data_IF_813582551281
#
_entry.id   IF_813582551281
#
_cell.length_a   1.000
_cell.length_b   1.000
_cell.length_c   1.000
_cell.angle_alpha   90.00
_cell.angle_beta   90.00
_cell.angle_gamma   90.00
#
_symmetry.space_group_name_H-M   'P 1'
#
loop_
_entity.id
_entity.type
_entity.pdbx_description
1 polymer ?
#
# COMPACT_ATOMS: atom_id res chain seq x y z
N UNK A 1 44.03 8.85 13.03
CA UNK A 1 42.72 8.91 12.48
C UNK A 1 42.16 7.71 12.73
N UNK A 2 40.94 6.95 13.39
CA UNK A 2 40.80 5.68 13.41
C UNK A 2 40.47 5.63 11.75
N UNK A 3 40.76 4.32 11.13
CA UNK A 3 40.26 3.76 9.96
C UNK A 3 38.66 3.62 10.12
N UNK A 4 37.72 4.40 10.34
CA UNK A 4 36.45 4.09 9.96
C UNK A 4 36.42 2.97 9.01
N UNK A 5 35.89 1.85 8.90
CA UNK A 5 35.28 1.05 7.66
C UNK A 5 34.56 1.36 7.57
N UNK A 6 34.56 1.44 6.17
CA UNK A 6 33.72 1.85 5.01
C UNK A 6 32.22 0.82 5.31
N UNK A 7 31.01 1.25 5.74
CA UNK A 7 29.78 0.26 5.27
C UNK A 7 30.04 -0.71 4.26
N UNK A 8 29.96 -1.83 4.82
CA UNK A 8 29.83 -3.10 4.02
C UNK A 8 28.94 -3.89 3.54
N UNK A 9 28.30 -4.32 2.49
CA UNK A 9 26.84 -4.94 2.75
C UNK A 9 27.17 -6.43 3.30
N UNK A 10 26.23 -6.58 4.18
CA UNK A 10 26.24 -7.69 4.69
C UNK A 10 24.99 -8.44 4.39
N UNK A 11 25.10 -9.50 3.49
CA UNK A 11 24.00 -10.22 3.10
C UNK A 11 23.99 -11.18 4.04
N UNK A 12 22.46 -11.36 4.90
CA UNK A 12 21.84 -12.03 5.56
C UNK A 12 21.50 -13.19 4.84
N UNK A 13 21.76 -14.17 5.25
CA UNK A 13 20.79 -15.64 4.73
C UNK A 13 21.32 -15.97 3.38
N UNK A 14 20.64 -16.72 2.37
CA UNK A 14 20.52 -17.43 1.46
C UNK A 14 18.94 -16.37 0.80
N UNK A 15 19.07 -15.44 -0.59
CA UNK A 15 18.27 -15.09 -1.24
C UNK A 15 17.71 -16.24 -2.41
N UNK A 16 16.65 -16.92 -1.84
CA UNK A 16 15.69 -17.83 -2.36
C UNK A 16 14.83 -16.91 -3.37
N UNK A 17 14.20 -17.50 -4.88
CA UNK A 17 13.52 -17.14 -6.12
C UNK A 17 12.53 -17.49 -6.09
N UNK A 18 11.66 -16.82 -5.40
CA UNK A 18 10.25 -17.50 -5.04
C UNK A 18 9.39 -17.42 -6.37
N UNK A 19 9.91 -16.54 -7.54
CA UNK A 19 9.16 -15.77 -8.79
C UNK A 19 9.50 -15.35 -9.62
N UNK A 20 9.06 -14.65 -10.82
CA UNK A 20 9.93 -14.03 -12.06
C UNK A 20 8.83 -13.05 -12.22
N UNK A 21 8.78 -11.70 -12.78
CA UNK A 21 8.15 -11.05 -12.78
C UNK A 21 8.51 -10.58 -14.34
N UNK A 22 7.90 -10.30 -15.58
CA UNK A 22 9.02 -10.14 -16.57
C UNK A 22 8.19 -8.42 -17.17
N UNK A 23 6.83 -8.20 -17.17
CA UNK A 23 5.29 -7.45 -17.63
C UNK A 23 5.71 -6.39 -16.25
N UNK A 24 4.52 -6.64 -16.04
CA UNK A 24 4.02 -5.46 -14.69
C UNK A 24 5.07 -5.24 -13.60
N UNK A 25 5.41 -4.21 -13.24
CA UNK A 25 6.47 -4.28 -11.83
C UNK A 25 5.45 -4.11 -10.19
N UNK A 26 5.30 -5.33 -9.52
CA UNK A 26 4.90 -5.83 -8.65
C UNK A 26 4.99 -5.07 -7.31
N UNK A 27 3.68 -4.16 -6.58
CA UNK A 27 4.17 -3.42 -5.50
C UNK A 27 4.29 -3.99 -4.17
N UNK A 28 3.22 -5.05 -4.08
CA UNK A 28 3.45 -5.69 -2.43
C UNK A 28 3.54 -6.93 -3.13
N UNK A 29 3.66 -8.32 -1.49
CA UNK A 29 3.41 -9.38 -1.75
C UNK A 29 3.17 -9.52 -0.21
N UNK A 30 2.28 -10.66 -0.06
CA UNK A 30 1.88 -11.20 0.92
C UNK A 30 2.02 -12.89 1.11
N UNK A 31 1.66 -13.32 2.10
CA UNK A 31 1.99 -15.40 2.10
C UNK A 31 0.90 -15.81 3.51
N UNK A 32 0.06 -16.31 3.13
CA UNK A 32 -0.90 -16.71 3.51
C UNK A 32 -0.68 -17.88 5.09
N UNK A 33 -1.38 -18.30 6.03
CA UNK A 33 -0.80 -19.22 6.64
C UNK A 33 -0.62 -20.45 6.73
N UNK A 34 -1.32 -21.01 4.84
CA UNK A 34 -1.11 -21.98 4.36
C UNK A 34 0.08 -22.15 3.30
N UNK A 35 0.69 -21.02 3.21
CA UNK A 35 1.60 -20.78 2.27
C UNK A 35 1.70 -20.44 1.20
N UNK A 36 0.26 -20.19 0.58
CA UNK A 36 0.05 -19.37 -0.96
C UNK A 36 0.27 -17.94 -0.59
N UNK A 37 1.13 -17.32 -2.06
CA UNK A 37 1.77 -16.32 -1.95
C UNK A 37 0.84 -15.47 -2.89
N UNK A 38 0.36 -14.17 -2.58
CA UNK A 38 -0.15 -13.04 -3.23
C UNK A 38 0.67 -12.11 -3.61
N UNK A 39 0.35 -11.33 -4.54
CA UNK A 39 1.08 -10.36 -5.35
C UNK A 39 -0.12 -9.49 -5.82
N UNK A 40 0.56 -8.34 -5.49
CA UNK A 40 -0.26 -7.14 -5.88
C UNK A 40 -0.05 -5.99 -7.22
N UNK A 41 0.00 -5.48 -7.87
CA UNK A 41 0.07 -4.87 -9.03
C UNK A 41 -0.62 -2.98 -8.68
N UNK A 42 -0.05 -1.99 -8.77
CA UNK A 42 -0.81 -0.91 -9.17
C UNK A 42 -0.54 -0.25 -10.59
N UNK A 43 -1.66 0.38 -10.77
CA UNK A 43 -1.99 0.64 -12.74
C UNK A 43 -0.82 2.35 -13.00
N UNK A 44 0.55 2.17 -12.14
CA UNK A 44 0.72 3.44 -12.46
C UNK A 44 0.97 3.94 -14.26
N UNK A 45 1.26 3.26 -14.69
CA UNK A 45 1.23 3.25 -16.16
C UNK A 45 1.66 2.17 -17.29
N UNK A 46 2.71 0.80 -16.50
CA UNK A 46 2.53 -0.47 -17.08
C UNK A 46 1.26 -1.02 -17.45
N UNK A 47 1.03 -1.82 -18.07
CA UNK A 47 0.04 -2.76 -18.79
C UNK A 47 -0.67 -4.08 -18.03
N UNK A 48 -1.49 -3.73 -16.88
CA UNK A 48 -1.83 -4.41 -15.74
C UNK A 48 -2.81 -5.23 -16.11
N UNK A 49 -2.84 -6.66 -16.84
CA UNK A 49 -3.85 -7.23 -17.34
C UNK A 49 -4.66 -7.99 -15.80
N UNK A 50 -4.34 -8.11 -14.37
CA UNK A 50 -4.87 -8.02 -12.84
C UNK A 50 -4.06 -7.35 -12.21
N UNK A 51 -4.45 -7.01 -11.35
CA UNK A 51 -4.33 -6.23 -9.75
C UNK A 51 -3.82 -6.57 -8.66
N UNK A 52 -4.59 -7.97 -8.95
CA UNK A 52 -3.82 -8.81 -8.02
C UNK A 52 -3.97 -10.38 -8.60
N UNK A 53 -2.99 -10.99 -8.02
CA UNK A 53 -2.62 -12.50 -8.39
C UNK A 53 -2.27 -13.16 -7.30
N UNK A 54 -2.52 -14.17 -7.67
CA UNK A 54 -1.60 -15.76 -6.86
C UNK A 54 -1.01 -16.19 -7.46
N UNK A 55 0.35 -16.41 -6.89
CA UNK A 55 1.49 -17.03 -7.42
C UNK A 55 0.87 -18.96 -7.34
N UNK A 56 0.54 -19.30 -8.69
CA UNK A 56 0.22 -20.77 -8.56
C UNK A 56 1.61 -21.37 -9.25
N UNK A 57 2.08 -22.78 -9.06
CA UNK A 57 2.81 -23.31 -10.44
C UNK A 57 3.91 -22.09 -10.41
N UNK A 58 4.67 -20.99 -10.05
CA UNK A 58 5.32 -20.00 -10.24
C UNK A 58 5.19 -19.12 -10.85
N UNK A 59 3.32 -19.07 -11.39
CA UNK A 59 2.57 -18.15 -12.26
C UNK A 59 1.65 -17.30 -11.93
N UNK A 60 1.99 -16.22 -12.18
CA UNK A 60 0.95 -14.98 -11.59
C UNK A 60 -0.52 -15.77 -11.94
N UNK A 61 -1.59 -15.52 -11.45
CA UNK A 61 -2.86 -15.72 -12.07
C UNK A 61 -3.93 -14.99 -11.13
N UNK A 62 -4.86 -14.26 -12.38
CA UNK A 62 -5.79 -13.23 -10.94
C UNK A 62 -6.35 -13.53 -9.86
N UNK A 63 -6.48 -12.95 -9.09
CA UNK A 63 -7.29 -13.80 -7.82
C UNK A 63 -8.14 -12.58 -7.44
N UNK A 64 -9.43 -12.54 -6.66
CA UNK A 64 -9.75 -14.20 -6.22
C UNK A 64 -10.12 -14.38 -7.82
N UNK A 65 -10.90 -13.71 -8.75
CA UNK A 65 -11.19 -14.03 -10.02
C UNK A 65 -10.34 -13.19 -11.53
N UNK A 66 -10.94 -13.27 -12.25
CA UNK A 66 -10.59 -12.44 -13.53
C UNK A 66 -11.89 -11.56 -13.38
N UNK A 67 -12.97 -11.74 -13.21
CA UNK A 67 -14.31 -10.79 -13.28
C UNK A 67 -14.30 -9.51 -12.53
N UNK A 68 -13.25 -10.31 -10.80
CA UNK A 68 -12.98 -8.78 -10.03
C UNK A 68 -11.81 -7.91 -10.81
N UNK A 69 -10.74 -8.91 -11.57
CA UNK A 69 -9.97 -8.48 -11.76
C UNK A 69 -10.18 -7.35 -13.32
N UNK A 70 -11.18 -7.21 -13.89
CA UNK A 70 -11.58 -7.09 -15.20
C UNK A 70 -11.22 -5.62 -15.50
N UNK A 71 -11.22 -4.57 -14.34
CA UNK A 71 -10.63 -2.91 -14.08
C UNK A 71 -11.79 -2.36 -15.22
N UNK A 72 -13.38 -2.11 -14.37
CA UNK A 72 -14.22 -1.60 -15.12
C UNK A 72 -14.92 -0.03 -14.30
N UNK A 73 -13.89 0.88 -14.44
CA UNK A 73 -14.45 2.01 -13.56
C UNK A 73 -15.62 2.83 -13.43
N UNK A 74 -16.40 1.83 -14.76
CA UNK A 74 -18.23 2.42 -14.19
C UNK A 74 -18.59 1.51 -13.29
N UNK A 75 -18.10 0.13 -13.11
CA UNK A 75 -18.07 -0.87 -12.13
C UNK A 75 -17.04 -0.61 -10.50
N UNK A 76 -16.84 0.20 -10.34
CA UNK A 76 -15.77 0.65 -8.95
C UNK A 76 -16.10 -0.08 -7.85
N UNK A 77 -16.92 0.19 -7.76
CA UNK A 77 -17.77 -0.67 -6.62
C UNK A 77 -17.67 -2.51 -6.65
N UNK A 78 -17.75 -3.20 -7.60
CA UNK A 78 -17.46 -4.50 -7.31
C UNK A 78 -16.32 -5.22 -8.45
N UNK A 79 -15.59 -4.16 -8.98
CA UNK A 79 -14.41 -4.72 -9.71
C UNK A 79 -12.93 -4.06 -8.79
N UNK A 80 -12.12 -4.23 -9.12
CA UNK A 80 -10.74 -3.78 -8.64
C UNK A 80 -9.70 -2.85 -9.86
N UNK A 81 -9.71 -1.60 -9.54
CA UNK A 81 -9.51 -0.68 -10.56
C UNK A 81 -8.02 -0.38 -10.10
N UNK A 82 -6.87 -0.54 -9.37
CA UNK A 82 -5.85 -0.04 -8.97
C UNK A 82 -5.17 -0.31 -7.63
N UNK A 83 -5.10 -1.63 -7.51
CA UNK A 83 -4.37 -1.87 -5.72
C UNK A 83 -3.42 -1.71 -5.88
N UNK A 84 -2.96 -1.28 -4.87
CA UNK A 84 -1.35 -0.84 -4.23
C UNK A 84 -0.98 -1.80 -2.82
N UNK A 85 -1.87 -1.94 -1.97
CA UNK A 85 -1.42 -2.99 -1.21
C UNK A 85 -2.34 -4.31 -0.84
N UNK A 86 -1.64 -5.40 -1.09
CA UNK A 86 -2.16 -7.01 -0.39
C UNK A 86 -1.88 -7.37 0.79
N UNK A 87 -2.44 -7.54 1.68
CA UNK A 87 -2.07 -8.35 3.27
C UNK A 87 -3.06 -9.37 3.82
N UNK A 88 -2.93 -10.13 4.16
CA UNK A 88 -2.97 -11.35 4.76
C UNK A 88 -2.76 -11.17 6.32
N UNK A 89 -4.15 -11.12 6.82
CA UNK A 89 -4.93 -10.37 8.47
C UNK A 89 -4.09 -11.65 9.10
N UNK A 90 -4.33 -11.68 10.40
CA UNK A 90 -4.08 -12.94 11.65
C UNK A 90 -4.97 -13.85 11.42
N UNK A 91 -6.51 -13.59 10.82
CA UNK A 91 -7.14 -14.78 10.98
C UNK A 91 -7.53 -15.42 9.40
N UNK A 92 -6.20 -15.11 8.68
CA UNK A 92 -5.93 -16.05 7.48
C UNK A 92 -6.79 -15.43 6.06
N UNK A 93 -7.08 -13.84 6.14
CA UNK A 93 -8.38 -13.68 5.56
C UNK A 93 -7.28 -12.27 4.10
N UNK A 94 -7.63 -12.57 3.36
CA UNK A 94 -6.91 -11.88 2.19
C UNK A 94 -7.66 -10.50 2.27
N UNK A 95 -6.76 -9.22 2.50
CA UNK A 95 -7.54 -7.57 2.35
C UNK A 95 -6.49 -6.87 1.09
N UNK A 96 -7.32 -6.61 0.25
CA UNK A 96 -6.82 -5.59 -1.32
C UNK A 96 -7.40 -4.50 -0.58
N UNK A 97 -6.37 -3.52 -0.68
CA UNK A 97 -6.55 -1.84 -0.40
C UNK A 97 -6.96 -1.88 -2.16
N UNK A 98 -7.54 -1.32 -2.74
CA UNK A 98 -7.80 -0.40 -3.80
C UNK A 98 -7.96 0.68 -3.63
N UNK A 99 -6.94 1.43 -4.40
CA UNK A 99 -7.14 3.20 -4.65
C UNK A 99 -7.60 3.86 -5.37
N UNK A 100 -7.81 3.45 -6.20
CA UNK A 100 -8.82 3.56 -7.40
C UNK A 100 -8.27 4.63 -7.84
N UNK A 101 -7.62 5.18 -8.04
CA UNK A 101 -6.25 6.32 -8.59
C UNK A 101 -5.30 5.92 -9.54
N UNK A 102 -5.17 4.85 -10.94
CA UNK A 102 -4.21 4.85 -11.93
C UNK A 102 -3.58 5.88 -12.60
N UNK A 103 -2.48 5.99 -12.31
CA UNK A 103 -1.51 6.65 -12.85
C UNK A 103 -1.78 8.16 -11.95
N UNK A 104 -1.62 7.88 -10.87
CA UNK A 104 -2.02 8.74 -9.40
C UNK A 104 -2.65 9.70 -9.42
N UNK A 105 -4.44 9.28 -10.72
CA UNK A 105 -4.89 10.63 -11.00
C UNK A 105 -5.30 10.45 -9.36
N UNK A 106 -6.75 11.42 -9.28
CA UNK A 106 -7.97 11.26 -8.28
C UNK A 106 -8.57 9.75 -8.09
N UNK A 107 -9.07 9.52 -6.97
CA UNK A 107 -9.49 8.66 -6.84
C UNK A 107 -10.88 8.03 -7.37
N UNK A 108 -11.18 7.42 -8.00
CA UNK A 108 -12.63 7.49 -8.23
C UNK A 108 -13.96 7.61 -7.72
N UNK A 109 -14.76 7.98 -7.53
CA UNK A 109 -16.08 8.28 -6.62
C UNK A 109 -16.19 6.82 -6.19
N UNK A 110 -16.62 6.77 -4.92
CA UNK A 110 -16.77 4.88 -4.44
C UNK A 110 -15.86 4.11 -5.03
N UNK A 111 -14.47 4.25 -5.77
CA UNK A 111 -13.63 3.13 -5.91
C UNK A 111 -12.51 3.03 -4.59
N UNK A 112 -12.56 3.77 -4.55
CA UNK A 112 -11.42 3.41 -2.88
C UNK A 112 -11.67 2.58 -1.41
N UNK A 113 -11.12 1.69 -1.78
CA UNK A 113 -12.54 0.19 -0.87
C UNK A 113 -10.93 -0.50 -0.09
N UNK A 114 -11.29 -1.41 0.67
CA UNK A 114 -11.14 -2.61 0.86
C UNK A 114 -11.52 -3.93 1.25
N UNK A 115 -11.17 -4.82 0.19
CA UNK A 115 -11.98 -6.09 0.11
C UNK A 115 -11.14 -7.11 1.06
N UNK A 116 -12.11 -7.78 0.85
CA UNK A 116 -12.21 -9.27 1.91
C UNK A 116 -11.81 -10.49 1.11
N UNK A 117 -11.42 -11.03 0.75
CA UNK A 117 -11.41 -12.38 0.69
C UNK A 117 -10.92 -13.70 1.39
N UNK A 118 -12.25 -14.33 1.58
CA UNK A 118 -11.73 -15.66 2.59
C UNK A 118 -11.13 -16.31 1.64
N UNK A 119 -9.82 -17.05 1.81
CA UNK A 119 -8.97 -17.63 1.43
C UNK A 119 -8.85 -19.43 1.67
N UNK A 120 -10.24 -19.72 2.13
CA UNK A 120 -10.88 -21.13 2.20
C UNK A 120 -12.13 -21.17 0.86
N UNK A 121 -12.22 -20.18 0.81
CA UNK A 121 -13.24 -20.44 -0.58
C UNK A 121 -13.02 -19.20 -1.68
N UNK A 122 -12.09 -18.64 -1.66
CA UNK A 122 -11.20 -17.96 -2.83
C UNK A 122 -12.93 -16.99 -2.88
N UNK A 123 -13.89 -16.76 -1.80
CA UNK A 123 -14.56 -15.25 -2.41
C UNK A 123 -14.32 -13.99 -1.50
N UNK A 124 -15.06 -13.02 -2.00
CA UNK A 124 -14.95 -11.91 -1.57
C UNK A 124 -16.05 -12.29 -0.59
N UNK A 125 -15.77 -11.72 0.52
CA UNK A 125 -17.16 -11.52 1.79
C UNK A 125 -17.09 -10.39 2.13
N UNK A 126 -16.68 -9.19 2.05
CA UNK A 126 -16.82 -8.20 2.60
C UNK A 126 -16.19 -7.29 1.42
N UNK A 127 -16.95 -6.35 1.79
CA UNK A 127 -16.01 -4.68 0.60
C UNK A 127 -16.42 -3.64 1.85
N UNK A 128 -15.51 -2.60 2.01
CA UNK A 128 -15.77 -1.79 3.06
C UNK A 128 -15.09 -0.34 1.61
N UNK A 129 -15.91 0.65 1.48
CA UNK A 129 -15.92 1.45 0.66
C UNK A 129 -15.17 2.87 1.79
N UNK A 130 -14.30 3.31 1.53
CA UNK A 130 -13.12 4.14 2.34
C UNK A 130 -13.68 5.48 1.59
N UNK A 131 -14.95 5.83 3.00
CA UNK A 131 -15.82 7.68 2.60
C UNK A 131 -16.10 8.04 3.66
N UNK A 132 -16.62 8.95 3.47
CA UNK A 132 -17.19 10.01 4.88
C UNK A 132 -16.29 10.91 4.49
N UNK A 133 -15.50 11.06 3.62
CA UNK A 133 -14.56 12.72 3.25
C UNK A 133 -12.58 12.04 3.66
N UNK A 134 -12.70 10.96 4.23
CA UNK A 134 -10.92 10.05 4.67
C UNK A 134 -10.79 10.15 3.47
N UNK A 135 -10.87 10.05 2.20
CA UNK A 135 -10.46 9.83 0.69
C UNK A 135 -10.67 11.32 0.10
N UNK A 136 -9.57 12.04 0.03
CA UNK A 136 -9.53 13.45 -0.77
C UNK A 136 -9.19 12.98 -2.27
N UNK A 137 -9.54 13.96 -2.69
CA UNK A 137 -9.02 14.14 -4.38
C UNK A 137 -7.55 13.91 -4.44
N UNK A 138 -6.50 14.21 -3.54
CA UNK A 138 -5.58 13.52 -3.44
C UNK A 138 -4.61 12.60 -2.83
N UNK A 139 -5.80 11.85 -2.18
CA UNK A 139 -5.51 10.68 -1.74
C UNK A 139 -4.91 9.77 -2.40
N UNK A 140 -3.71 8.97 -2.23
CA UNK A 140 -2.90 7.78 -3.25
C UNK A 140 -2.99 6.75 -1.53
N UNK A 141 -3.70 5.83 -1.63
CA UNK A 141 -3.94 4.84 0.05
C UNK A 141 -3.41 4.07 -0.80
N UNK A 142 -1.66 3.85 0.53
CA UNK A 142 -1.12 2.98 -0.16
C UNK A 142 -0.60 1.86 0.56
N UNK A 143 -0.09 1.74 2.07
CA UNK A 143 0.11 0.48 2.88
C UNK A 143 -0.99 0.68 3.93
N UNK A 144 -1.30 -0.70 4.45
CA UNK A 144 -2.32 -0.83 5.37
C UNK A 144 -1.42 -2.01 6.11
N UNK A 145 -2.27 -1.93 7.62
CA UNK A 145 -2.08 -2.67 8.31
C UNK A 145 -3.21 -2.73 9.82
N UNK A 146 -3.42 -4.27 9.99
CA UNK A 146 -5.04 -4.40 10.78
C UNK A 146 -4.52 -4.97 12.37
N UNK A 147 -5.51 -4.11 13.15
CA UNK A 147 -5.42 -4.32 14.30
C UNK A 147 -6.44 -5.11 14.68
N UNK A 148 -6.45 -6.18 14.85
CA UNK A 148 -7.94 -7.40 15.44
C UNK A 148 -8.04 -7.05 16.51
N UNK A 149 -7.23 -6.66 17.83
CA UNK A 149 -7.69 -6.37 19.19
C UNK A 149 -8.48 -4.96 19.45
N UNK A 150 -8.78 -4.29 18.28
CA UNK A 150 -9.35 -3.25 18.73
C UNK A 150 -10.71 -3.28 18.51
N UNK A 151 -11.29 -2.30 19.36
CA UNK A 151 -13.00 -2.55 18.70
C UNK A 151 -13.73 -4.05 18.34
N UNK A 152 -14.93 -3.81 18.06
CA UNK A 152 -15.33 -5.03 17.63
C UNK A 152 -15.29 -6.49 16.87
N UNK A 153 -14.37 -5.84 15.80
CA UNK A 153 -14.03 -6.59 14.18
C UNK A 153 -12.44 -6.31 14.04
N UNK A 154 -12.01 -5.35 14.86
CA UNK A 154 -10.69 -5.02 14.52
C UNK A 154 -10.59 -3.20 13.83
N UNK A 155 -9.71 -2.38 14.10
CA UNK A 155 -8.80 -1.38 13.12
C UNK A 155 -8.22 -1.66 12.35
N UNK A 156 -8.00 -1.13 11.05
CA UNK A 156 -7.20 -0.95 9.96
C UNK A 156 -6.50 0.38 9.76
N UNK A 157 -5.40 0.60 9.98
CA UNK A 157 -4.67 1.73 9.82
C UNK A 157 -3.99 2.08 8.04
N UNK A 158 -4.06 2.69 7.08
CA UNK A 158 -4.18 3.24 5.99
C UNK A 158 -2.79 4.19 5.65
N UNK A 159 -1.96 4.26 5.28
CA UNK A 159 -1.15 5.37 4.86
C UNK A 159 -1.72 6.47 3.69
N UNK A 160 -1.60 7.35 3.76
CA UNK A 160 -2.37 8.41 2.14
C UNK A 160 -0.53 8.69 1.86
N UNK A 161 -0.12 8.35 1.15
CA UNK A 161 1.07 8.36 -0.01
C UNK A 161 1.02 9.71 -1.00
N UNK A 162 0.50 10.64 -0.55
CA UNK A 162 0.28 11.68 -1.39
C UNK A 162 1.45 12.03 -2.32
N UNK A 163 0.97 12.25 -3.64
CA UNK A 163 1.98 13.51 -3.89
C UNK A 163 1.98 14.98 -4.42
N UNK A 164 0.62 15.43 -4.09
CA UNK A 164 -0.20 16.48 -3.95
C UNK A 164 -1.14 16.41 -2.54
N UNK A 165 -0.80 18.07 -2.21
CA UNK A 165 -2.14 18.30 -1.09
C UNK A 165 -1.74 17.84 0.74
N UNK A 166 -2.66 17.03 1.42
CA UNK A 166 -2.30 17.31 2.80
C UNK A 166 -2.55 15.60 2.74
N UNK A 167 -0.96 14.81 3.42
CA UNK A 167 -0.69 13.62 3.74
C UNK A 167 -1.69 13.32 5.43
N UNK A 168 -1.61 11.99 5.87
CA UNK A 168 -1.95 11.29 6.68
C UNK A 168 -2.02 9.85 7.00
N UNK A 169 -2.54 9.32 7.98
CA UNK A 169 -3.15 7.98 8.65
C UNK A 169 -4.19 8.12 8.19
N UNK A 170 -5.35 6.88 7.67
CA UNK A 170 -6.29 7.03 7.77
C UNK A 170 -6.73 5.55 8.48
N UNK A 171 -7.71 5.69 9.13
CA UNK A 171 -8.00 4.57 10.54
C UNK A 171 -9.76 4.10 10.31
N UNK A 172 -9.83 3.31 9.93
CA UNK A 172 -11.16 2.34 9.61
C UNK A 172 -11.12 1.63 10.88
N UNK A 173 -12.67 1.82 11.27
CA UNK A 173 -13.49 0.53 12.15
C UNK A 173 -13.82 -0.20 11.23
N UNK A 174 -13.25 -1.87 11.58
CA UNK A 174 -13.60 -3.01 10.54
C UNK A 174 -15.56 -3.23 10.80
N UNK A 175 -16.07 -3.27 12.20
CA UNK A 175 -17.26 -3.59 12.19
C UNK A 175 -17.97 -2.46 11.54
N UNK A 176 -18.08 -1.13 11.62
CA UNK A 176 -18.82 -0.38 11.06
C UNK A 176 -18.38 0.34 9.52
N UNK A 177 -16.99 0.03 9.59
CA UNK A 177 -17.07 0.75 8.01
C UNK A 177 -16.65 2.03 8.07
N UNK A 178 -16.58 3.29 9.37
CA UNK A 178 -16.10 4.34 9.74
C UNK A 178 -14.90 4.54 8.91
N UNK A 179 -14.86 5.58 8.61
CA UNK A 179 -13.16 6.01 8.35
C UNK A 179 -12.87 7.53 9.31
N UNK A 180 -11.93 7.59 9.08
CA UNK A 180 -11.30 9.04 10.14
C UNK A 180 -9.97 9.36 9.47
N UNK A 181 -9.54 10.32 9.17
CA UNK A 181 -8.27 11.12 8.48
C UNK A 181 -7.62 11.39 10.03
N UNK A 182 -6.18 11.12 10.57
CA UNK A 182 -5.83 11.14 11.60
C UNK A 182 -4.11 11.83 11.04
N UNK A 183 -3.15 12.61 11.86
CA UNK A 183 -2.48 13.47 11.52
C UNK A 183 -2.24 14.40 10.24
N UNK A 184 -3.41 14.49 9.50
CA UNK A 184 -3.52 15.24 8.50
C UNK A 184 -2.66 16.40 8.24
N UNK A 185 -2.04 16.54 7.44
CA UNK A 185 -1.04 17.37 6.62
C UNK A 185 0.01 18.04 8.29
N UNK A 186 0.41 16.88 9.09
CA UNK A 186 1.31 16.96 9.91
C UNK A 186 3.13 16.59 9.48
N UNK A 187 3.65 17.69 10.15
CA UNK A 187 5.32 17.34 9.84
C UNK A 187 5.71 15.75 9.26
N UNK A 188 4.81 14.97 10.48
CA UNK A 188 5.26 13.42 10.20
C UNK A 188 4.92 12.83 9.52
N UNK A 189 3.84 12.95 8.14
CA UNK A 189 3.01 12.59 7.42
C UNK A 189 3.10 13.31 6.47
N UNK A 190 4.10 14.64 5.97
CA UNK A 190 4.31 15.31 4.77
C UNK A 190 6.12 14.90 4.37
N UNK A 191 6.52 14.73 2.89
CA UNK A 191 7.41 14.55 2.95
C UNK A 191 8.78 15.65 3.21
N UNK A 192 9.50 15.56 3.23
CA UNK A 192 10.73 16.42 3.40
C UNK A 192 10.79 16.98 2.77
N UNK A 193 10.69 18.12 1.90
CA UNK A 193 11.26 19.04 0.81
C UNK A 193 12.96 18.87 0.59
N UNK A 194 13.54 19.06 1.75
CA UNK A 194 15.42 18.70 1.23
C UNK A 194 15.94 17.50 1.30
N UNK A 195 15.24 16.49 1.12
CA UNK A 195 15.25 14.81 0.95
C UNK A 195 15.66 14.39 -0.46
N UNK A 196 16.41 13.98 -0.44
CA UNK A 196 16.88 13.81 -2.30
C UNK A 196 16.93 12.73 -2.19
N UNK A 197 16.63 11.17 -2.63
CA UNK A 197 16.68 9.87 -3.02
C UNK A 197 18.06 10.07 -4.00
N UNK A 198 18.87 8.83 -3.84
CA UNK A 198 19.84 8.71 -4.46
C UNK A 198 19.97 6.78 -4.65
N UNK A 199 19.53 6.83 -6.15
CA UNK A 199 19.66 4.71 -6.26
C UNK A 199 20.51 4.96 -7.15
N UNK A 200 21.13 3.66 -7.30
CA UNK A 200 22.84 3.91 -8.00
C UNK A 200 23.64 4.98 -8.19
N UNK A 201 23.39 5.58 -7.48
CA UNK A 201 24.60 7.00 -7.73
C UNK A 201 23.52 8.01 -8.38
N UNK A 202 22.35 7.77 -8.57
CA UNK A 202 22.08 9.13 -9.14
C UNK A 202 20.53 9.86 -8.90
N UNK A 203 20.63 11.08 -8.61
CA UNK A 203 19.34 11.75 -7.90
C UNK A 203 17.79 11.30 -8.79
N UNK A 204 16.82 10.48 -8.07
CA UNK A 204 16.05 10.97 -8.24
C UNK A 204 15.28 11.46 -8.08
N UNK A 205 14.54 12.37 -9.39
CA UNK A 205 13.76 13.12 -10.26
C UNK A 205 12.52 12.92 -10.29
N UNK A 206 11.31 13.93 -10.10
CA UNK A 206 10.15 13.89 -10.88
C UNK A 206 10.74 14.63 -12.57
N UNK A 207 10.51 14.37 -13.48
CA UNK A 207 10.88 14.21 -14.95
C UNK A 207 9.73 14.66 -15.64
N UNK A 208 9.41 15.81 -16.61
CA UNK A 208 8.38 15.44 -17.40
C UNK A 208 9.13 16.32 -18.94
N UNK A 209 8.68 15.94 -20.01
CA UNK A 209 9.24 16.49 -21.54
C UNK A 209 9.30 18.01 -21.00
N UNK A 210 10.76 19.07 -21.31
CA UNK A 210 10.50 20.46 -21.31
C UNK A 210 10.10 21.28 -19.88
N UNK A 211 10.39 20.32 -19.00
CA UNK A 211 9.79 20.98 -17.58
C UNK A 211 11.10 20.58 -16.73
N UNK A 212 11.56 21.69 -15.81
CA UNK A 212 12.72 21.58 -14.84
C UNK A 212 11.88 20.04 -14.26
N UNK A 213 13.55 19.24 -13.44
CA UNK A 213 12.89 18.38 -12.72
C UNK A 213 12.66 18.73 -11.38
N UNK A 214 11.56 18.24 -10.93
CA UNK A 214 11.08 18.12 -9.72
C UNK A 214 11.42 17.70 -8.08
N UNK A 215 11.53 18.07 -7.00
CA UNK A 215 11.33 16.75 -5.89
C UNK A 215 10.54 15.88 -6.14
N UNK A 216 11.39 14.49 -6.08
CA UNK A 216 10.25 13.38 -5.56
C UNK A 216 9.81 13.31 -4.36
N UNK A 217 8.68 13.98 -3.98
CA UNK A 217 8.08 14.49 -2.82
C UNK A 217 6.84 13.36 -2.43
N UNK A 218 6.88 12.42 -1.55
CA UNK A 218 6.11 11.33 -1.64
C UNK A 218 5.59 11.42 -0.03
N UNK A 219 4.34 11.70 0.78
CA UNK A 219 4.17 11.94 2.04
C UNK A 219 4.13 10.01 2.79
N UNK A 220 3.43 10.13 3.61
CA UNK A 220 3.04 9.01 4.39
C UNK A 220 2.70 7.40 3.65
N UNK A 221 4.31 6.86 3.44
CA UNK A 221 4.11 5.45 2.87
C UNK A 221 4.61 4.04 3.96
N UNK A 222 5.37 3.86 4.83
CA UNK A 222 5.70 2.65 5.10
C UNK A 222 4.89 2.70 6.23
N UNK A 223 4.72 1.63 7.18
CA UNK A 223 3.49 1.55 8.11
C UNK A 223 3.67 0.07 8.78
N UNK A 224 3.69 -0.05 9.88
CA UNK A 224 4.33 -1.09 10.91
C UNK A 224 3.65 -1.24 12.20
N UNK A 225 2.63 -2.11 12.61
CA UNK A 225 2.03 -2.01 13.61
C UNK A 225 3.15 -3.16 14.52
N UNK A 226 3.18 -2.95 15.82
CA UNK A 226 4.34 -3.41 16.83
C UNK A 226 3.48 -4.99 16.79
N UNK A 227 4.23 -5.89 17.56
CA UNK A 227 3.59 -7.05 17.85
C UNK A 227 2.35 -6.87 18.58
N UNK A 228 2.65 -6.33 19.87
CA UNK A 228 1.95 -6.31 21.04
C UNK A 228 0.78 -5.49 20.46
N UNK A 229 0.58 -4.56 19.47
CA UNK A 229 -0.49 -3.41 19.16
C UNK A 229 -0.18 -2.24 19.74
N UNK A 230 0.68 -2.18 20.30
CA UNK A 230 0.86 -0.95 21.31
C UNK A 230 1.34 0.55 20.87
N UNK A 231 1.97 0.12 19.45
CA UNK A 231 2.91 1.02 18.57
C UNK A 231 2.55 1.10 16.99
N UNK A 232 2.17 1.98 16.60
CA UNK A 232 2.20 1.98 15.02
C UNK A 232 3.48 3.27 14.87
N UNK A 233 4.01 2.48 13.94
CA UNK A 233 5.29 3.01 13.39
C UNK A 233 4.71 3.64 11.95
N UNK A 234 5.25 4.28 11.46
CA UNK A 234 4.83 4.98 10.38
C UNK A 234 5.83 6.24 9.47
N UNK A 235 6.34 6.60 8.48
CA UNK A 235 6.88 7.55 7.47
C UNK A 235 6.67 7.86 6.46
N UNK A 236 7.00 9.12 6.02
CA UNK A 236 6.75 9.79 4.98
C UNK A 236 8.01 9.30 3.98
N UNK A 237 7.81 8.41 2.38
CA UNK A 237 9.11 7.90 1.58
C UNK A 237 9.99 9.07 1.61
N UNK A 238 9.14 10.28 0.97
CA UNK A 238 10.57 11.14 0.67
C UNK A 238 11.00 11.97 2.17
N UNK A 239 11.61 10.95 2.90
CA UNK A 239 12.16 11.50 4.42
C UNK A 239 13.27 10.55 4.85
N UNK A 240 14.34 10.98 5.89
CA UNK A 240 15.18 9.80 6.78
C UNK A 240 14.52 9.98 8.24
N UNK A 241 12.94 10.15 8.60
CA UNK A 241 12.51 10.17 9.63
C UNK A 241 11.70 9.47 9.86
N UNK A 242 11.62 8.28 10.98
CA UNK A 242 10.86 7.25 11.35
C UNK A 242 10.14 7.70 12.66
N UNK A 243 8.72 7.90 12.77
CA UNK A 243 7.88 8.54 13.51
C UNK A 243 7.27 7.03 14.02
N UNK A 244 6.62 7.29 15.21
CA UNK A 244 5.58 6.15 15.85
C UNK A 244 4.86 7.17 16.70
N UNK A 245 3.17 6.51 17.24
CA UNK A 245 2.26 6.87 18.13
C UNK A 245 2.26 6.04 19.02
N UNK A 246 1.83 5.94 20.06
CA UNK A 246 1.19 5.03 20.80
C UNK A 246 -0.48 4.91 20.55
N UNK A 247 -1.12 3.63 20.61
CA UNK A 247 -2.65 3.51 20.39
C UNK A 247 -2.74 2.98 21.64
N UNK A 248 -2.45 3.10 22.96
CA UNK A 248 -2.69 3.01 24.24
C UNK A 248 -2.83 4.24 25.04
#
# INVERSE_FOLDING_TARGET
MSDKALPAEQTVGMIERVAHFFDAVPTGATVSATGRIFINYARWGDDVPFTVAEIRDGKALSFPDAAINACEPKHSGTTLISVQSVVVDPKDRSWVLDTAAPGFAEPGAGGAKLVVVDLTTDMVVKTILLSGGVVLRSTHANEVRFDLRQGKEGAVHITDSLITGPGGIIVVDLATGEGRRRLSGRPSTMPDLKFVPVVAGERQAVRETGTAPQPFAVGSDGIALSADGATLHYRPLSSRHLYAVLLK
#
